data_IF_417803987665
#
_entry.id   IF_417803987665
#
_cell.length_a   1.000
_cell.length_b   1.000
_cell.length_c   1.000
_cell.angle_alpha   90.00
_cell.angle_beta   90.00
_cell.angle_gamma   90.00
#
_symmetry.space_group_name_H-M   'P 1'
#
loop_
_entity.id
_entity.type
_entity.pdbx_description
1 polymer ?
#
# COMPACT_ATOMS: atom_id res chain seq x y z
N UNK A 1 -19.85 0.24 15.65
CA UNK A 1 -18.59 -0.29 15.20
C UNK A 1 -19.12 -1.53 14.29
N UNK A 2 -19.02 -1.22 13.11
CA UNK A 2 -19.54 -1.61 11.79
C UNK A 2 -17.73 -2.53 11.27
N UNK A 3 -18.71 -4.13 10.99
CA UNK A 3 -17.37 -5.24 10.89
C UNK A 3 -17.42 -5.55 9.44
N UNK A 4 -16.29 -5.73 8.63
CA UNK A 4 -16.33 -6.28 6.89
C UNK A 4 -15.32 -7.50 6.90
N UNK A 5 -15.84 -8.09 6.94
CA UNK A 5 -14.34 -9.39 6.43
C UNK A 5 -13.58 -8.93 4.65
N UNK A 6 -12.64 -9.29 4.99
CA UNK A 6 -11.62 -8.51 3.41
C UNK A 6 -11.62 -10.33 2.68
N UNK A 7 -11.96 -9.56 1.65
CA UNK A 7 -11.49 -11.21 0.80
C UNK A 7 -10.31 -11.08 0.15
N UNK A 8 -9.43 -11.32 0.81
CA UNK A 8 -7.76 -11.62 0.45
C UNK A 8 -7.23 -12.96 0.21
N UNK A 9 -6.27 -13.28 -0.89
CA UNK A 9 -5.72 -13.96 -0.69
C UNK A 9 -4.34 -14.41 -0.96
N UNK A 10 -3.41 -15.07 -0.66
CA UNK A 10 -1.88 -15.17 -0.75
C UNK A 10 -1.29 -14.79 -1.99
N UNK A 11 -0.60 -14.06 -2.43
CA UNK A 11 0.19 -13.70 -3.96
C UNK A 11 1.19 -14.20 -4.22
N UNK A 12 1.35 -15.18 -5.45
CA UNK A 12 2.59 -15.99 -5.89
C UNK A 12 3.42 -16.65 -4.44
N UNK A 13 4.08 -16.95 -4.15
CA UNK A 13 4.93 -17.67 -3.27
C UNK A 13 4.90 -16.77 -1.62
N UNK A 14 4.21 -15.95 -1.52
CA UNK A 14 3.97 -15.51 -0.43
C UNK A 14 3.60 -15.91 0.77
N UNK A 15 3.62 -16.06 1.87
CA UNK A 15 2.83 -16.70 3.15
C UNK A 15 2.24 -15.47 3.64
N UNK A 16 2.45 -14.03 3.54
CA UNK A 16 1.55 -13.02 4.29
C UNK A 16 0.83 -12.38 3.21
N UNK A 17 -0.24 -11.80 4.07
CA UNK A 17 -1.22 -11.02 3.16
C UNK A 17 -0.46 -9.57 2.51
N UNK A 18 -0.80 -9.22 1.06
CA UNK A 18 0.09 -8.48 1.09
C UNK A 18 -0.50 -6.37 1.41
N UNK A 19 -0.02 -5.63 1.47
CA UNK A 19 -0.52 -3.93 1.75
C UNK A 19 -1.46 -3.32 0.65
N UNK A 20 -0.97 -3.74 -0.47
CA UNK A 20 -1.40 -3.42 -1.57
C UNK A 20 -3.18 -3.53 -1.57
N UNK A 21 -3.28 -5.14 -1.29
CA UNK A 21 -4.83 -6.04 -1.16
C UNK A 21 -5.48 -5.21 0.16
N UNK A 22 -4.46 -5.03 1.19
CA UNK A 22 -4.89 -5.12 2.04
C UNK A 22 -5.53 -3.19 1.88
N UNK A 23 -5.30 -2.27 1.20
CA UNK A 23 -5.47 -0.86 0.93
C UNK A 23 -6.69 -1.39 -0.10
N UNK A 24 -6.91 -1.71 -1.09
CA UNK A 24 -7.60 -1.71 -2.03
C UNK A 24 -8.96 -2.11 -1.51
N UNK A 25 -8.75 -3.29 -0.54
CA UNK A 25 -9.74 -3.99 -0.61
C UNK A 25 -10.72 -3.34 0.35
N UNK A 26 -10.29 -2.67 1.46
CA UNK A 26 -10.70 -1.58 3.04
C UNK A 26 -11.07 -0.46 1.87
N UNK A 27 -10.22 0.05 1.08
CA UNK A 27 -10.73 1.64 0.65
C UNK A 27 -12.40 1.12 -0.63
N UNK A 28 -11.99 -0.16 -1.11
CA UNK A 28 -13.66 -0.57 -1.89
C UNK A 28 -14.68 -0.92 -1.13
N UNK A 29 -14.46 -1.47 0.30
CA UNK A 29 -15.69 -1.68 1.38
C UNK A 29 -15.74 -0.57 1.39
N UNK A 30 -15.31 0.59 1.93
CA UNK A 30 -14.92 2.31 2.69
C UNK A 30 -16.03 2.73 1.30
N UNK A 31 -15.95 3.10 0.20
CA UNK A 31 -16.80 3.77 -0.70
C UNK A 31 -17.86 2.93 -1.37
N UNK A 32 -18.04 1.81 -1.15
CA UNK A 32 -19.60 0.70 -0.72
C UNK A 32 -20.36 1.29 0.14
N UNK A 33 -19.81 1.56 1.37
CA UNK A 33 -20.22 1.39 2.37
C UNK A 33 -20.75 3.28 3.15
N UNK A 34 -19.93 3.91 2.36
CA UNK A 34 -20.16 5.11 3.01
C UNK A 34 -19.94 6.31 1.70
N UNK A 35 -21.19 7.36 1.30
CA UNK A 35 -21.40 8.36 0.60
C UNK A 35 -20.41 9.03 0.68
N UNK A 36 -20.01 9.53 -0.38
CA UNK A 36 -18.81 11.06 -0.46
C UNK A 36 -17.61 10.57 -1.13
N UNK A 37 -16.77 12.17 -1.36
CA UNK A 37 -15.71 11.70 -2.06
C UNK A 37 -14.82 12.09 -1.09
N UNK A 38 -13.51 10.50 -0.78
CA UNK A 38 -12.47 10.34 -0.06
C UNK A 38 -11.42 10.74 -0.16
N UNK A 39 -10.79 11.76 0.94
CA UNK A 39 -9.89 12.72 0.72
C UNK A 39 -9.28 12.47 2.21
N UNK A 40 -7.33 12.95 2.04
CA UNK A 40 -6.75 12.71 2.92
C UNK A 40 -6.46 11.76 3.65
N UNK A 41 -6.30 10.41 2.76
CA UNK A 41 -5.55 9.09 3.27
C UNK A 41 -4.35 8.98 4.11
N UNK A 42 -4.16 8.31 4.85
CA UNK A 42 -2.73 7.94 5.71
C UNK A 42 -3.39 6.40 5.93
N UNK A 43 -2.72 5.59 5.30
CA UNK A 43 -2.60 3.89 5.59
C UNK A 43 -1.92 3.59 6.07
N UNK A 44 -1.39 3.30 7.00
CA UNK A 44 -0.22 2.83 8.02
C UNK A 44 -0.47 1.31 8.44
N UNK A 45 0.76 0.35 8.02
CA UNK A 45 0.73 -1.18 8.33
C UNK A 45 1.84 -1.50 9.37
N UNK A 46 1.10 -2.00 10.62
CA UNK A 46 1.96 -2.24 11.71
C UNK A 46 2.46 -3.09 11.89
N UNK A 47 1.94 -3.98 11.25
CA UNK A 47 2.55 -5.58 11.09
C UNK A 47 1.86 -6.33 10.15
N UNK A 48 2.98 -7.24 9.83
CA UNK A 48 2.69 -8.35 8.65
C UNK A 48 1.56 -9.46 9.46
N UNK A 49 0.40 -10.25 8.75
CA UNK A 49 -0.24 -11.03 9.05
C UNK A 49 -0.30 -11.96 8.10
N UNK A 50 -0.36 -13.60 8.38
CA UNK A 50 -0.96 -14.51 7.70
C UNK A 50 -1.96 -14.94 7.82
N UNK A 51 -3.19 -14.36 8.41
CA UNK A 51 -4.32 -14.93 9.20
C UNK A 51 -5.89 -13.69 8.35
N UNK A 52 -6.75 -13.94 8.24
CA UNK A 52 -8.07 -13.28 7.38
C UNK A 52 -7.57 -11.94 8.56
N UNK A 53 -8.30 -11.43 7.50
CA UNK A 53 -8.46 -9.87 7.95
C UNK A 53 -10.11 -9.18 7.93
N UNK A 54 -10.43 -7.90 9.40
CA UNK A 54 -11.42 -7.51 8.87
C UNK A 54 -11.12 -6.20 9.16
N UNK A 55 -12.28 -5.28 8.05
CA UNK A 55 -12.12 -3.80 8.28
C UNK A 55 -13.50 -3.89 9.64
N UNK A 56 -12.63 -3.00 10.59
CA UNK A 56 -13.25 -1.88 11.30
C UNK A 56 -13.67 -0.43 11.43
N UNK A 57 -14.59 0.06 10.79
CA UNK A 57 -14.89 1.54 10.84
C UNK A 57 -15.77 2.38 12.23
N UNK A 58 -14.97 3.50 12.68
CA UNK A 58 -14.78 4.08 13.65
C UNK A 58 -15.67 5.64 13.51
N UNK A 59 -16.11 5.84 13.86
CA UNK A 59 -16.44 7.58 13.90
C UNK A 59 -15.51 8.14 15.02
N UNK A 60 -14.75 9.32 14.44
CA UNK A 60 -13.39 10.03 14.92
C UNK A 60 -12.38 8.83 15.56
N UNK A 61 -11.17 9.33 15.93
CA UNK A 61 -10.54 8.49 16.83
C UNK A 61 -10.41 8.19 17.76
N UNK A 62 -11.18 7.50 18.19
CA UNK A 62 -11.71 7.02 19.61
C UNK A 62 -10.63 6.26 20.15
N UNK A 63 -10.49 6.75 21.24
CA UNK A 63 -9.03 6.65 22.31
C UNK A 63 -8.93 5.66 22.81
N UNK A 64 -9.07 4.52 21.67
CA UNK A 64 -8.94 3.06 21.66
C UNK A 64 -7.27 2.97 21.63
N UNK A 65 -6.30 2.62 22.89
CA UNK A 65 -5.01 2.22 22.11
C UNK A 65 -5.09 1.41 21.86
N UNK A 66 -4.11 1.25 20.52
CA UNK A 66 -3.64 0.22 19.90
C UNK A 66 -3.94 -1.03 20.71
N UNK A 67 -4.65 -1.96 19.61
CA UNK A 67 -4.53 -3.57 19.80
C UNK A 67 -3.39 -4.28 19.46
N UNK A 68 -3.35 -5.45 20.03
CA UNK A 68 -2.42 -6.14 19.64
C UNK A 68 -2.61 -7.45 18.08
N UNK A 69 -3.91 -7.08 17.89
CA UNK A 69 -4.66 -7.62 16.85
C UNK A 69 -5.01 -6.75 15.85
N UNK A 70 -4.19 -5.28 15.71
CA UNK A 70 -4.30 -4.47 14.94
C UNK A 70 -2.95 -4.76 13.92
N UNK A 71 -3.41 -5.01 12.68
CA UNK A 71 -2.26 -5.05 11.34
C UNK A 71 -2.57 -3.77 10.68
N UNK A 72 -3.27 -3.11 10.40
CA UNK A 72 -3.08 -2.11 9.85
C UNK A 72 -3.79 -0.59 10.22
N UNK A 73 -4.06 0.86 10.16
CA UNK A 73 -4.73 1.31 10.40
C UNK A 73 -4.76 2.75 9.41
N UNK A 74 -6.12 3.03 8.96
CA UNK A 74 -6.73 3.88 7.80
C UNK A 74 -6.96 5.21 8.49
N UNK A 75 -6.62 6.44 8.16
CA UNK A 75 -7.27 7.92 8.62
C UNK A 75 -7.68 8.26 7.41
N UNK A 76 -8.73 8.86 7.43
CA UNK A 76 -9.20 9.48 5.82
C UNK A 76 -10.53 10.66 6.63
N UNK A 77 -10.97 11.52 5.58
CA UNK A 77 -11.91 12.52 5.18
C UNK A 77 -12.48 12.03 3.96
N UNK A 78 -14.12 12.04 4.74
CA UNK A 78 -15.79 11.85 3.95
C UNK A 78 -16.67 13.10 4.24
N UNK A 79 -16.53 14.12 3.28
CA UNK A 79 -17.40 15.63 3.59
C UNK A 79 -16.41 16.38 4.53
N UNK A 80 -16.68 16.72 5.92
CA UNK A 80 -16.10 16.98 7.37
C UNK A 80 -15.55 16.17 8.07
N UNK A 81 -15.42 15.24 7.90
CA UNK A 81 -16.02 13.78 8.89
C UNK A 81 -14.45 13.43 8.89
N UNK A 82 -13.81 13.66 9.94
CA UNK A 82 -12.45 12.56 10.08
C UNK A 82 -12.86 11.22 10.61
N UNK A 83 -12.50 10.15 9.84
CA UNK A 83 -12.69 8.76 9.48
C UNK A 83 -12.03 8.04 10.21
N UNK A 84 -11.96 6.76 11.18
CA UNK A 84 -10.61 6.19 11.29
C UNK A 84 -11.23 4.90 10.91
N UNK A 85 -10.21 3.75 10.46
CA UNK A 85 -10.33 2.51 10.16
C UNK A 85 -9.42 1.46 10.45
N UNK A 86 -9.57 0.33 11.17
CA UNK A 86 -8.62 -0.88 11.52
C UNK A 86 -8.98 -2.07 10.75
N UNK A 87 -7.44 -2.64 10.10
CA UNK A 87 -7.53 -3.87 9.74
C UNK A 87 -7.12 -4.86 10.88
N UNK A 88 -7.86 -5.85 11.51
CA UNK A 88 -7.29 -6.41 12.55
C UNK A 88 -8.02 -8.11 11.89
N UNK A 89 -7.14 -8.70 12.51
CA UNK A 89 -7.08 -10.37 12.37
C UNK A 89 -8.10 -11.11 13.00
N UNK A 90 -9.04 -11.78 11.80
CA UNK A 90 -9.93 -12.37 12.06
C UNK A 90 -9.08 -14.23 12.06
N UNK A 91 -10.04 -15.02 12.54
CA UNK A 91 -9.74 -16.35 13.08
C UNK A 91 -9.48 -17.34 11.57
N UNK A 92 -8.64 -17.89 11.79
CA UNK A 92 -8.52 -18.68 10.16
C UNK A 92 -7.61 -17.99 9.56
N UNK A 93 -6.64 -18.71 8.25
CA UNK A 93 -6.01 -18.22 7.39
C UNK A 93 -6.55 -18.43 5.85
N UNK A 94 -6.49 -17.12 4.60
CA UNK A 94 -6.29 -17.22 3.69
C UNK A 94 -6.01 -18.96 3.02
N UNK A 95 -6.76 -19.56 1.83
CA UNK A 95 -6.54 -20.50 1.05
C UNK A 95 -5.78 -20.94 -0.02
N UNK A 96 -6.53 -19.54 -0.64
CA UNK A 96 -6.97 -18.67 -1.85
C UNK A 96 -5.13 -18.61 -2.45
N UNK A 97 -4.55 -18.50 -3.49
CA UNK A 97 -3.28 -18.06 -4.48
C UNK A 97 -4.04 -17.30 -5.27
N UNK A 98 -3.62 -16.60 -5.21
CA UNK A 98 -3.44 -15.38 -6.74
C UNK A 98 -1.73 -15.32 -7.24
N UNK A 99 -1.67 -15.75 -8.30
CA UNK A 99 -0.55 -15.65 -9.44
C UNK A 99 -0.27 -13.90 -9.41
N UNK A 100 0.87 -13.78 -8.94
CA UNK A 100 1.52 -12.39 -9.07
C UNK A 100 3.22 -12.27 -9.26
N UNK A 101 3.53 -11.48 -10.43
CA UNK A 101 4.33 -11.07 -11.23
C UNK A 101 4.76 -9.94 -11.31
N UNK A 102 5.53 -9.27 -10.32
CA UNK A 102 6.17 -7.51 -10.45
C UNK A 102 6.60 -7.39 -11.74
N UNK A 103 7.45 -8.33 -12.36
CA UNK A 103 7.92 -7.80 -13.54
C UNK A 103 7.07 -7.70 -14.29
N UNK A 104 6.00 -8.17 -14.90
CA UNK A 104 4.45 -7.30 -15.49
C UNK A 104 4.88 -5.80 -15.47
N UNK A 105 4.79 -5.44 -14.45
CA UNK A 105 5.03 -3.80 -14.47
C UNK A 105 6.80 -3.35 -14.59
N UNK A 106 7.47 -4.07 -14.04
CA UNK A 106 8.57 -3.60 -14.27
C UNK A 106 9.66 -3.89 -15.24
N UNK A 107 9.21 -4.53 -15.81
CA UNK A 107 9.95 -3.99 -17.56
C UNK A 107 9.61 -3.31 -18.31
N UNK A 108 8.35 -2.57 -17.95
CA UNK A 108 8.06 -1.26 -18.72
C UNK A 108 8.11 -0.28 -17.94
N UNK A 109 9.75 -0.01 -17.23
CA UNK A 109 9.52 0.91 -16.35
C UNK A 109 11.26 1.34 -16.51
N UNK A 110 11.72 2.71 -16.93
CA UNK A 110 12.54 3.07 -17.15
C UNK A 110 13.26 3.68 -15.55
N UNK A 111 14.51 2.95 -15.33
CA UNK A 111 15.08 3.64 -13.98
C UNK A 111 16.12 5.02 -14.12
N UNK A 112 16.12 5.82 -13.79
CA UNK A 112 17.35 7.23 -13.76
C UNK A 112 17.67 6.96 -12.25
N UNK A 113 19.29 6.26 -12.17
CA UNK A 113 19.69 6.48 -10.96
C UNK A 113 20.32 7.54 -10.60
N UNK A 114 20.50 8.25 -11.43
CA UNK A 114 20.84 9.80 -10.90
C UNK A 114 19.84 10.79 -10.29
N UNK A 115 18.55 11.25 -11.09
CA UNK A 115 17.62 11.46 -10.49
C UNK A 115 16.41 10.21 -9.22
N UNK A 116 17.39 9.27 -8.92
CA UNK A 116 16.65 8.60 -8.43
C UNK A 116 15.42 8.09 -8.38
N UNK A 117 14.85 8.06 -9.75
CA UNK A 117 13.73 7.95 -9.78
C UNK A 117 13.16 6.72 -11.26
N UNK A 118 11.96 6.16 -10.76
CA UNK A 118 11.51 5.16 -12.12
C UNK A 118 10.14 5.39 -12.33
N UNK A 119 10.07 5.66 -13.56
CA UNK A 119 8.61 5.95 -14.98
C UNK A 119 8.22 4.86 -15.20
N UNK A 120 6.47 4.66 -15.56
CA UNK A 120 6.08 4.05 -16.18
C UNK A 120 6.19 4.36 -17.65
N UNK A 121 6.69 3.78 -18.58
CA UNK A 121 6.39 4.07 -19.64
C UNK A 121 4.74 3.70 -20.37
N UNK A 122 4.46 2.39 -20.18
CA UNK A 122 3.44 2.11 -20.29
C UNK A 122 2.75 0.74 -19.55
N UNK A 123 1.80 0.97 -19.48
CA UNK A 123 0.96 -0.53 -18.53
C UNK A 123 -0.30 -1.16 -19.38
N UNK A 124 0.38 -2.82 -19.44
CA UNK A 124 -0.66 -3.69 -19.60
C UNK A 124 -0.66 -4.71 -18.35
N UNK A 125 -0.49 -4.81 -17.25
CA UNK A 125 0.12 -5.81 -16.55
C UNK A 125 -0.89 -6.48 -15.78
N UNK A 126 -2.08 -5.74 -15.89
CA UNK A 126 -3.49 -6.01 -15.34
C UNK A 126 -3.76 -5.90 -13.78
N UNK A 127 -2.70 -5.87 -13.14
CA UNK A 127 -2.19 -4.92 -11.11
C UNK A 127 -3.40 -3.97 -11.12
N UNK A 128 -3.54 -3.56 -9.99
CA UNK A 128 -4.54 -2.71 -9.68
C UNK A 128 -2.94 -1.30 -9.12
N UNK A 129 -3.90 0.07 -9.72
CA UNK A 129 -2.70 1.14 -9.67
C UNK A 129 -1.93 1.05 -8.36
N UNK A 130 -2.25 0.94 -7.28
CA UNK A 130 -1.60 0.48 -6.01
C UNK A 130 -0.45 -0.18 -5.98
N UNK A 131 -0.96 -1.65 -6.78
CA UNK A 131 0.26 -2.94 -6.66
C UNK A 131 1.06 -2.39 -8.00
N UNK A 132 0.59 -1.44 -8.59
CA UNK A 132 2.16 -0.78 -9.84
C UNK A 132 3.08 0.23 -8.64
N UNK A 133 2.69 1.29 -8.34
CA UNK A 133 3.18 1.95 -7.97
C UNK A 133 4.16 1.19 -6.77
N UNK A 134 3.85 0.37 -5.59
CA UNK A 134 4.80 -0.70 -4.94
C UNK A 134 5.65 -1.25 -5.51
N UNK A 135 5.20 -2.13 -6.77
CA UNK A 135 5.90 -2.66 -7.32
C UNK A 135 7.43 -1.87 -8.33
N UNK A 136 7.18 -0.79 -8.35
CA UNK A 136 7.77 0.36 -9.13
C UNK A 136 8.75 0.74 -7.98
N UNK A 137 8.05 1.34 -6.87
CA UNK A 137 8.97 1.50 -5.94
C UNK A 137 9.99 0.76 -5.24
N UNK A 138 9.03 -0.44 -5.40
CA UNK A 138 10.59 -1.79 -4.76
C UNK A 138 11.30 -2.10 -5.86
N UNK A 139 10.92 -1.84 -7.10
CA UNK A 139 12.07 -1.67 -8.31
C UNK A 139 13.44 -0.92 -8.01
N UNK A 140 12.65 0.15 -8.00
CA UNK A 140 13.77 1.35 -7.48
C UNK A 140 14.61 1.58 -6.35
N UNK A 141 13.97 0.74 -5.19
CA UNK A 141 14.78 0.61 -4.22
C UNK A 141 16.34 -0.33 -4.51
N UNK A 142 15.88 -1.52 -4.83
CA UNK A 142 16.85 -2.82 -5.64
C UNK A 142 17.70 -1.79 -6.15
N UNK A 143 17.72 -1.44 -7.31
CA UNK A 143 18.26 -0.19 -8.19
C UNK A 143 19.25 0.62 -7.41
N UNK A 144 19.21 1.10 -6.37
CA UNK A 144 19.49 2.11 -5.69
C UNK A 144 20.31 1.96 -4.39
N UNK A 145 19.39 1.64 -3.71
CA UNK A 145 20.03 0.72 -1.98
C UNK A 145 20.60 -0.34 -1.42
N UNK A 146 21.91 -0.25 -1.04
CA UNK A 146 21.70 -1.20 -0.49
C UNK A 146 21.29 -1.75 0.27
N UNK A 147 20.46 -2.99 0.72
CA UNK A 147 19.29 -4.05 1.19
C UNK A 147 20.43 -4.45 2.43
N UNK A 148 20.01 -4.50 3.60
CA UNK A 148 21.03 -5.27 4.42
C UNK A 148 20.31 -6.79 4.61
N UNK A 149 21.36 -7.41 4.57
CA UNK A 149 21.50 -8.47 4.84
C UNK A 149 20.00 -9.78 5.74
N UNK A 150 19.04 -10.81 4.91
CA UNK A 150 18.12 -11.04 5.31
C UNK A 150 17.05 -10.36 5.74
N UNK A 151 16.97 -9.26 5.13
CA UNK A 151 15.85 -8.31 5.22
C UNK A 151 15.30 -8.44 3.54
N UNK A 152 13.90 -7.66 3.79
CA UNK A 152 12.83 -7.59 2.40
C UNK A 152 12.47 -5.85 2.46
N UNK A 153 12.68 -5.65 1.46
CA UNK A 153 11.94 -4.25 1.23
C UNK A 153 10.38 -4.39 1.27
N UNK A 154 9.63 -3.26 2.51
CA UNK A 154 8.00 -3.94 2.25
C UNK A 154 7.56 -2.59 2.57
N UNK A 155 6.46 -2.45 1.71
CA UNK A 155 5.54 -1.46 1.56
C UNK A 155 5.02 -1.18 3.54
N UNK A 156 5.33 -0.38 3.53
CA UNK A 156 4.49 -0.27 4.84
C UNK A 156 3.59 1.30 5.02
N UNK A 157 3.17 1.84 4.28
CA UNK A 157 2.34 3.31 4.15
C UNK A 157 2.34 4.09 3.22
N UNK A 158 1.09 4.31 3.09
CA UNK A 158 0.41 5.11 1.27
C UNK A 158 -0.13 6.19 2.01
N UNK A 159 0.44 7.50 1.50
CA UNK A 159 -0.37 8.71 2.26
C UNK A 159 -0.92 9.71 0.91
N UNK A 160 -2.05 9.69 0.32
CA UNK A 160 -2.95 10.55 -0.86
C UNK A 160 -3.96 11.50 -0.71
N UNK A 161 -4.20 12.34 -1.07
CA UNK A 161 -5.07 13.65 -1.29
C UNK A 161 -6.30 12.81 -1.56
N UNK A 162 -6.53 12.27 -2.34
CA UNK A 162 -7.96 11.12 -2.22
C UNK A 162 -8.08 9.64 -3.20
N UNK A 163 -8.65 9.50 -3.08
CA UNK A 163 -9.35 7.84 -3.69
C UNK A 163 -10.80 7.89 -4.41
N UNK A 164 -10.74 7.09 -5.51
CA UNK A 164 -9.55 5.96 -6.20
C UNK A 164 -8.44 6.49 -6.56
N UNK A 165 -7.53 5.78 -6.77
CA UNK A 165 -6.43 6.66 -7.66
C UNK A 165 -6.94 6.07 -8.69
N UNK A 166 -6.25 6.77 -10.01
CA UNK A 166 -6.02 6.51 -11.59
C UNK A 166 -5.75 5.23 -11.51
N UNK A 167 -6.83 4.78 -12.62
CA UNK A 167 -6.67 3.09 -13.16
C UNK A 167 -5.55 3.57 -14.38
N UNK A 168 -5.64 4.00 -14.87
CA UNK A 168 -4.28 4.59 -16.17
C UNK A 168 -3.43 5.14 -15.22
N UNK A 169 -1.79 4.51 -15.03
CA UNK A 169 -0.70 4.97 -14.45
C UNK A 169 0.15 5.55 -15.19
N UNK A 170 -0.25 5.35 -16.91
CA UNK A 170 0.61 5.45 -17.66
C UNK A 170 1.58 6.70 -17.88
N UNK A 171 3.15 6.85 -17.76
CA UNK A 171 4.09 7.93 -17.12
C UNK A 171 3.91 8.73 -15.66
N UNK A 172 3.35 7.68 -14.68
CA UNK A 172 3.63 7.63 -13.29
C UNK A 172 4.82 7.62 -13.04
N UNK A 173 5.55 8.41 -12.39
CA UNK A 173 7.07 8.24 -11.86
C UNK A 173 6.78 8.47 -10.24
N UNK A 174 7.87 7.82 -9.72
CA UNK A 174 7.91 7.35 -8.44
C UNK A 174 9.58 7.78 -7.91
N UNK A 175 9.47 8.86 -7.21
CA UNK A 175 10.80 9.47 -7.06
C UNK A 175 11.41 9.24 -5.26
N UNK A 176 12.08 8.88 -5.30
CA UNK A 176 12.91 8.64 -4.01
C UNK A 176 13.17 10.02 -3.07
N UNK A 177 12.71 10.50 -2.38
CA UNK A 177 12.86 11.80 -1.83
C UNK A 177 13.96 11.54 -0.53
N UNK A 178 13.88 10.69 0.48
CA UNK A 178 14.21 10.51 1.81
C UNK A 178 14.66 9.18 2.23
N UNK A 179 15.91 8.93 3.01
CA UNK A 179 16.24 7.62 3.43
C UNK A 179 16.71 7.93 5.16
N UNK A 180 15.83 7.35 5.72
CA UNK A 180 16.55 7.36 6.88
C UNK A 180 17.09 5.87 6.97
N UNK A 181 17.94 5.53 7.16
CA UNK A 181 19.01 4.39 6.37
C UNK A 181 18.12 3.44 6.23
N UNK A 182 18.29 2.01 6.41
CA UNK A 182 17.51 1.09 6.04
C UNK A 182 16.16 1.25 6.43
N UNK A 183 15.63 2.00 7.63
CA UNK A 183 14.61 1.72 8.44
C UNK A 183 13.13 1.83 7.94
N UNK A 184 13.41 3.31 7.26
CA UNK A 184 12.08 4.20 6.69
C UNK A 184 12.73 4.43 5.05
N UNK A 185 12.14 4.81 4.44
CA UNK A 185 11.89 5.38 2.98
C UNK A 185 10.59 5.83 3.05
N UNK A 186 10.98 6.77 1.56
CA UNK A 186 9.25 7.99 1.44
C UNK A 186 10.08 8.19 0.03
N UNK A 187 9.40 7.98 -1.07
CA UNK A 187 9.17 8.22 -2.47
C UNK A 187 7.72 8.80 -2.73
N UNK A 188 7.63 9.98 -3.15
CA UNK A 188 7.08 11.06 -4.25
C UNK A 188 6.32 10.32 -5.33
N UNK A 189 5.36 10.22 -4.64
CA UNK A 189 3.97 9.45 -6.90
C UNK A 189 3.64 10.78 -7.35
N UNK A 190 4.34 10.60 -8.60
CA UNK A 190 4.04 11.73 -9.36
C UNK A 190 3.02 11.06 -10.70
N UNK A 191 2.36 11.93 -11.34
CA UNK A 191 1.11 11.06 -12.42
C UNK A 191 1.33 13.10 -13.68
N UNK A 192 1.60 12.93 -14.19
CA UNK A 192 1.55 14.05 -15.18
C UNK A 192 1.90 15.60 -14.21
N UNK A 193 2.95 15.47 -13.59
CA UNK A 193 3.62 16.55 -12.61
C UNK A 193 2.96 16.77 -11.88
N UNK A 194 1.40 16.27 -11.17
CA UNK A 194 0.84 16.16 -10.16
C UNK A 194 0.87 15.25 -9.05
N UNK A 195 1.16 15.68 -7.79
CA UNK A 195 1.51 14.99 -6.65
C UNK A 195 0.11 13.40 -6.26
N UNK A 196 0.12 12.09 -6.52
CA UNK A 196 -0.99 11.04 -6.12
C UNK A 196 -0.53 10.76 -5.14
N UNK A 197 0.10 11.57 -3.87
CA UNK A 197 0.44 10.59 -2.82
C UNK A 197 2.39 10.59 -2.49
N UNK A 198 2.52 9.98 -1.55
CA UNK A 198 3.65 9.49 -0.95
C UNK A 198 3.62 7.87 -0.74
N UNK A 199 4.43 7.32 -0.73
CA UNK A 199 4.82 5.95 -0.48
C UNK A 199 5.83 5.49 0.45
N UNK A 200 5.81 4.68 1.10
CA UNK A 200 6.79 4.13 2.37
C UNK A 200 7.35 3.03 2.45
N UNK A 201 8.34 2.94 2.50
CA UNK A 201 9.00 1.32 2.54
C UNK A 201 9.88 1.02 4.10
N UNK A 202 10.16 0.13 3.69
CA UNK A 202 10.89 -0.72 5.13
C UNK A 202 11.68 -1.44 5.19
N UNK A 203 12.81 -1.71 5.25
CA UNK A 203 13.79 -3.44 5.24
C UNK A 203 13.31 -3.96 6.43
N UNK A 204 12.48 -5.08 6.20
CA UNK A 204 11.77 -5.89 7.24
C UNK A 204 12.63 -7.35 7.06
N UNK A 205 12.97 -7.81 8.26
CA UNK A 205 13.70 -9.06 8.44
C UNK A 205 12.82 -10.25 7.36
N UNK A 206 13.59 -11.22 7.01
CA UNK A 206 12.81 -12.19 6.01
C UNK A 206 11.93 -13.48 6.80
N UNK A 207 12.14 -13.04 8.30
CA UNK A 207 12.16 -14.48 9.14
C UNK A 207 10.56 -14.06 10.04
#
# INVERSE_FOLDING_TARGET
>A
MERYPLDIGFKGERNYIQGPDMLNQAMQIIQINRLGEIRDIEFFIQRMTSQHLQLEIEQAEASRSSSPDDVAVIKFTIGEERLFARLTTAPGAPQARVPYDESLVTRHCQINTVDRSIRLAEDSSGHSSIEKLVSMNKALHLALLEKPDDTQWVFCRWDSAGWPLPEDLNHAEVVLKQTLGSRLTRADVMLNECQLGQIYFSAKPTS
#
